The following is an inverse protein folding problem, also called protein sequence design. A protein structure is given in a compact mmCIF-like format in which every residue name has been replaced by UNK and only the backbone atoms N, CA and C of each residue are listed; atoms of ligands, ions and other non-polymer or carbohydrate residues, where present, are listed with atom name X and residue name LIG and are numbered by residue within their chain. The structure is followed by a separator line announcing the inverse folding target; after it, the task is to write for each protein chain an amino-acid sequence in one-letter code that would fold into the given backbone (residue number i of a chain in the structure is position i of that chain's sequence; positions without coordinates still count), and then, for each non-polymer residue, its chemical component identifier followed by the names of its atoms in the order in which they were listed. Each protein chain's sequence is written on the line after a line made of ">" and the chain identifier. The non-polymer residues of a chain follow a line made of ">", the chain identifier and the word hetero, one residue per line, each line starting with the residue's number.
data_IF_416088708804
#
_entry.id   IF_416088708804
#
_cell.length_a   1.000
_cell.length_b   1.000
_cell.length_c   1.000
_cell.angle_alpha   90.00
_cell.angle_beta   90.00
_cell.angle_gamma   90.00
#
_symmetry.space_group_name_H-M   'P 1'
#
loop_
_entity.id
_entity.type
_entity.pdbx_description
1 polymer ?
#
# COMPACT_ATOMS: atom_id res chain seq x y z
N UNK A 1 3.35 10.22 -14.94
CA UNK A 1 2.47 10.01 -14.74
C UNK A 1 2.27 8.54 -15.60
N UNK A 2 2.45 8.21 -16.37
CA UNK A 2 2.37 7.22 -17.41
C UNK A 2 3.33 6.14 -17.28
N UNK A 3 4.63 6.51 -16.99
CA UNK A 3 5.56 5.14 -16.37
C UNK A 3 5.36 4.53 -15.24
N UNK A 4 4.54 5.34 -14.07
CA UNK A 4 4.50 4.77 -12.81
C UNK A 4 3.20 3.87 -12.86
N UNK A 5 2.65 3.98 -13.75
CA UNK A 5 1.03 2.92 -14.19
C UNK A 5 1.85 1.69 -14.69
N UNK A 6 2.79 1.71 -15.42
CA UNK A 6 3.39 0.22 -16.10
C UNK A 6 4.60 0.08 -15.46
N UNK A 7 4.97 0.59 -14.24
CA UNK A 7 6.77 0.15 -13.44
C UNK A 7 6.68 0.63 -12.16
N UNK A 8 5.76 -0.52 -11.35
CA UNK A 8 5.93 -0.23 -9.70
C UNK A 8 7.14 -0.20 -8.72
N UNK A 9 8.40 -0.46 -9.54
CA UNK A 9 9.50 -0.36 -9.06
C UNK A 9 9.74 1.29 -8.80
N UNK A 10 9.46 1.86 -10.17
CA UNK A 10 9.68 3.17 -9.48
C UNK A 10 8.84 4.27 -8.90
N UNK A 11 7.69 3.83 -8.67
CA UNK A 11 6.44 4.31 -7.76
C UNK A 11 6.78 5.36 -6.80
N UNK A 12 7.55 4.71 -6.02
CA UNK A 12 7.97 5.72 -4.61
C UNK A 12 8.97 6.47 -4.76
N UNK A 13 9.94 6.25 -5.77
CA UNK A 13 10.86 7.96 -6.07
C UNK A 13 10.27 8.39 -7.05
N UNK A 14 9.18 8.37 -7.94
CA UNK A 14 8.50 9.30 -8.33
C UNK A 14 7.54 9.83 -6.95
N UNK A 15 6.83 9.30 -6.59
CA UNK A 15 6.14 10.04 -5.38
C UNK A 15 7.17 10.68 -4.76
N UNK A 16 7.94 10.42 -4.50
CA UNK A 16 8.62 11.50 -3.58
C UNK A 16 9.25 12.86 -4.56
N UNK A 17 9.99 12.45 -5.36
CA UNK A 17 9.96 13.85 -6.59
C UNK A 17 8.67 14.79 -6.60
N UNK A 18 7.82 14.29 -6.76
CA UNK A 18 5.92 14.31 -6.60
C UNK A 18 5.64 15.98 -6.03
N UNK A 19 6.34 15.34 -4.67
CA UNK A 19 6.20 16.71 -3.48
C UNK A 19 7.12 17.82 -3.73
N UNK A 20 8.47 17.34 -4.41
CA UNK A 20 9.40 18.73 -4.52
C UNK A 20 8.96 19.41 -5.55
N UNK A 21 7.70 19.18 -6.40
CA UNK A 21 7.49 20.04 -7.86
C UNK A 21 6.83 21.08 -7.43
N UNK A 22 6.45 21.74 -6.39
CA UNK A 22 6.45 23.08 -6.23
C UNK A 22 7.62 24.14 -5.91
N UNK A 23 8.52 23.65 -5.39
CA UNK A 23 9.81 24.33 -5.29
C UNK A 23 11.19 23.23 -5.11
N UNK A 24 11.68 22.93 -6.36
CA UNK A 24 12.27 22.01 -6.70
C UNK A 24 14.03 22.49 -6.46
N UNK A 25 14.53 21.43 -5.98
CA UNK A 25 15.87 21.70 -5.80
C UNK A 25 16.86 21.31 -6.70
N UNK A 26 18.10 21.93 -6.59
CA UNK A 26 19.00 20.81 -7.31
C UNK A 26 19.24 19.52 -6.98
N UNK A 27 18.93 19.12 -6.00
CA UNK A 27 19.19 18.10 -4.97
C UNK A 27 18.30 16.84 -5.82
N UNK A 28 16.48 17.34 -5.77
CA UNK A 28 15.72 16.55 -6.70
C UNK A 28 15.71 16.62 -8.01
N UNK A 29 16.53 17.53 -8.78
CA UNK A 29 16.92 17.82 -10.38
C UNK A 29 17.55 16.51 -10.33
N UNK A 30 18.47 16.36 -9.29
CA UNK A 30 19.93 15.00 -9.54
C UNK A 30 19.25 13.67 -9.81
N UNK A 31 18.02 13.99 -8.36
CA UNK A 31 17.25 12.51 -7.95
C UNK A 31 16.05 12.09 -9.51
N UNK A 32 16.10 13.25 -9.75
CA UNK A 32 15.11 12.64 -11.20
C UNK A 32 15.84 12.63 -12.35
N UNK A 33 17.03 12.50 -12.63
CA UNK A 33 17.92 12.01 -13.82
C UNK A 33 18.36 11.04 -13.42
N UNK A 34 18.72 10.52 -11.85
CA UNK A 34 18.43 9.13 -11.55
C UNK A 34 17.83 8.04 -12.00
N UNK A 35 16.55 8.95 -12.12
CA UNK A 35 15.35 8.08 -12.01
C UNK A 35 15.07 8.01 -13.45
N UNK A 36 15.63 8.95 -14.32
CA UNK A 36 15.45 8.55 -15.75
C UNK A 36 16.73 7.77 -16.13
N UNK A 37 17.86 7.62 -15.51
CA UNK A 37 18.96 6.61 -16.19
C UNK A 37 18.35 5.40 -15.60
N UNK A 38 17.83 4.75 -14.59
CA UNK A 38 17.14 3.42 -14.14
C UNK A 38 16.50 3.15 -15.31
N UNK A 39 15.22 4.22 -15.76
CA UNK A 39 14.43 3.61 -16.76
C UNK A 39 15.39 3.10 -17.72
N UNK A 40 16.01 4.37 -18.58
CA UNK A 40 17.00 3.18 -19.71
C UNK A 40 17.82 2.32 -19.19
N UNK A 41 18.70 2.01 -18.41
CA UNK A 41 18.86 0.79 -18.29
C UNK A 41 18.03 -0.34 -18.08
N UNK A 42 16.94 0.12 -17.54
CA UNK A 42 15.72 -1.07 -17.03
C UNK A 42 14.73 -0.97 -18.12
N UNK A 43 14.61 -1.14 -19.73
CA UNK A 43 13.77 -0.53 -20.54
C UNK A 43 13.46 -2.12 -20.81
N UNK A 44 13.72 -3.24 -20.64
CA UNK A 44 13.31 -4.42 -20.59
C UNK A 44 12.53 -4.84 -19.82
N UNK A 45 12.78 -4.58 -18.53
CA UNK A 45 11.58 -4.72 -17.68
C UNK A 45 10.01 -4.35 -17.55
N UNK A 46 9.26 -5.72 -17.16
CA UNK A 46 7.88 -5.14 -17.22
C UNK A 46 7.18 -6.30 -16.41
N UNK A 47 6.07 -6.51 -15.95
CA UNK A 47 5.20 -7.46 -15.66
C UNK A 47 4.36 -8.45 -16.57
N UNK A 48 4.83 -9.41 -15.86
CA UNK A 48 4.60 -10.53 -17.16
C UNK A 48 3.31 -11.18 -16.30
N UNK A 49 2.14 -11.62 -17.28
CA UNK A 49 1.06 -11.74 -17.15
C UNK A 49 0.86 -13.54 -17.36
N UNK A 50 0.52 -14.00 -16.30
CA UNK A 50 0.58 -15.48 -16.80
C UNK A 50 -1.00 -16.22 -16.90
N UNK A 51 -1.67 -17.02 -17.64
CA UNK A 51 -2.64 -17.40 -17.63
C UNK A 51 -2.49 -18.91 -16.17
N UNK A 52 -3.54 -18.13 -14.94
CA UNK A 52 -3.72 -19.19 -14.15
C UNK A 52 -5.43 -19.54 -13.52
N UNK A 53 -5.47 -20.80 -13.22
CA UNK A 53 -6.21 -20.96 -13.33
C UNK A 53 -7.73 -20.61 -11.89
N UNK A 54 -6.75 -20.05 -11.13
CA UNK A 54 -7.60 -19.59 -9.76
C UNK A 54 -7.73 -18.18 -9.94
N UNK A 55 -8.57 -17.34 -9.56
CA UNK A 55 -8.52 -15.63 -9.55
C UNK A 55 -8.32 -15.58 -7.65
N UNK A 56 -7.29 -15.78 -7.54
CA UNK A 56 -6.74 -15.09 -6.00
C UNK A 56 -5.73 -14.09 -5.98
N UNK A 57 -6.64 -12.87 -5.16
CA UNK A 57 -6.17 -11.36 -5.10
C UNK A 57 -5.58 -11.72 -3.37
N UNK A 58 -4.26 -10.66 -3.50
CA UNK A 58 -3.61 -10.90 -2.18
C UNK A 58 -3.02 -9.46 -2.02
N UNK A 59 -2.62 -8.88 -1.45
CA UNK A 59 -2.14 -7.80 -1.18
C UNK A 59 -1.14 -7.46 -0.14
N UNK A 60 -0.07 -6.52 -0.42
CA UNK A 60 1.18 -6.32 0.76
C UNK A 60 0.95 -5.23 0.91
N UNK A 61 1.09 -4.59 2.28
CA UNK A 61 1.06 -3.15 2.67
C UNK A 61 2.32 -2.82 4.06
N UNK A 62 2.46 -1.46 3.31
CA UNK A 62 3.91 -1.04 4.42
C UNK A 62 3.90 0.39 4.65
N UNK A 63 4.40 1.20 6.10
CA UNK A 63 4.63 2.52 5.85
C UNK A 63 5.87 2.67 6.29
N UNK A 64 6.63 4.06 5.99
CA UNK A 64 7.73 4.86 6.63
C UNK A 64 7.30 5.13 7.79
N UNK A 65 7.60 5.11 9.06
CA UNK A 65 7.24 5.81 9.96
C UNK A 65 8.22 7.36 9.77
N UNK A 66 7.12 8.43 10.03
CA UNK A 66 8.06 10.26 10.17
C UNK A 66 9.16 10.21 8.75
N UNK A 67 9.23 9.42 7.83
CA UNK A 67 10.17 9.39 6.67
C UNK A 67 10.20 10.85 6.25
N UNK A 68 8.77 11.61 6.23
CA UNK A 68 9.28 13.18 5.65
C UNK A 68 9.91 13.89 6.45
N UNK A 69 11.26 14.58 5.93
CA UNK A 69 11.98 15.35 6.99
C UNK A 69 11.48 16.32 7.30
N UNK A 70 10.49 16.91 6.41
CA UNK A 70 9.32 18.29 6.46
C UNK A 70 8.53 18.76 7.48
N UNK A 71 7.80 17.61 7.33
CA UNK A 71 6.46 17.23 8.09
C UNK A 71 6.20 16.25 8.87
N UNK A 72 7.22 15.34 8.82
CA UNK A 72 7.24 14.39 9.96
C UNK A 72 6.15 12.99 9.33
N UNK A 73 4.94 13.44 7.97
CA UNK A 73 4.59 12.97 7.72
C UNK A 73 4.98 10.98 7.30
N UNK A 74 4.39 9.97 6.98
CA UNK A 74 4.97 8.80 6.91
C UNK A 74 4.45 8.31 5.63
N UNK A 75 5.01 7.54 4.57
CA UNK A 75 4.22 7.40 3.52
C UNK A 75 3.91 5.84 3.49
N UNK A 76 2.84 5.45 2.94
CA UNK A 76 2.00 4.45 2.74
C UNK A 76 2.64 3.93 1.44
N UNK A 77 2.44 2.38 1.19
CA UNK A 77 2.54 1.87 0.36
C UNK A 77 1.99 0.18 0.39
N UNK A 78 1.22 0.10 -1.27
CA UNK A 78 0.54 -0.78 -1.10
C UNK A 78 0.90 -1.62 -2.50
N UNK A 79 1.15 -2.90 -2.48
CA UNK A 79 0.98 -3.39 -3.55
C UNK A 79 -0.04 -4.80 -3.95
N UNK A 80 -0.71 -5.34 -4.80
CA UNK A 80 -1.88 -6.37 -5.16
C UNK A 80 -1.38 -6.70 -6.42
N UNK A 81 -1.97 -8.59 -5.85
CA UNK A 81 -1.31 -9.41 -7.26
C UNK A 81 -3.15 -9.95 -7.28
N UNK A 82 -2.63 -10.37 -8.38
CA UNK A 82 -3.59 -11.35 -8.89
C UNK A 82 -3.13 -12.54 -9.49
N UNK A 83 -3.23 -13.97 -8.61
CA UNK A 83 -2.34 -14.84 -9.11
C UNK A 83 -1.29 -14.13 -8.80
N UNK A 84 -0.28 -14.49 -9.80
CA UNK A 84 1.42 -14.60 -9.94
C UNK A 84 1.78 -12.64 -10.08
N UNK A 85 0.71 -11.96 -10.57
CA UNK A 85 0.86 -10.82 -11.35
C UNK A 85 0.40 -9.43 -10.39
N UNK A 86 1.27 -8.43 -10.53
CA UNK A 86 1.49 -7.59 -9.67
C UNK A 86 0.14 -6.70 -10.50
N UNK A 87 -0.81 -6.49 -10.20
CA UNK A 87 -2.00 -5.71 -10.99
C UNK A 87 -2.68 -4.10 -10.20
N UNK A 88 -2.22 -3.67 -9.15
CA UNK A 88 -1.95 -2.48 -8.80
C UNK A 88 -1.13 -2.15 -7.26
N UNK A 89 -0.97 -0.66 -7.66
CA UNK A 89 0.48 -0.60 -6.59
C UNK A 89 0.41 1.14 -6.19
N UNK A 90 1.01 1.62 -5.22
CA UNK A 90 0.53 3.15 -5.18
C UNK A 90 1.69 3.23 -3.85
N UNK A 91 1.83 4.44 -3.69
CA UNK A 91 3.03 4.98 -3.02
C UNK A 91 2.27 6.13 -2.85
N UNK A 92 1.98 6.28 -1.37
CA UNK A 92 1.35 8.00 -0.84
C UNK A 92 1.56 8.52 0.28
N UNK A 93 2.01 10.04 0.36
CA UNK A 93 2.00 10.46 1.84
C UNK A 93 1.00 10.67 2.28
N UNK A 94 0.88 9.93 3.73
CA UNK A 94 -0.23 10.07 4.90
C UNK A 94 -0.98 11.36 5.12
N UNK A 95 -2.25 11.50 5.30
CA UNK A 95 -2.64 13.06 5.19
C UNK A 95 -2.16 13.63 7.13
N UNK A 96 -2.17 12.63 7.83
CA UNK A 96 -1.89 13.50 9.54
C UNK A 96 -0.66 12.28 9.37
N UNK A 97 0.41 12.83 10.59
CA UNK A 97 1.56 12.36 11.32
C UNK A 97 0.96 11.12 12.24
N UNK A 98 1.70 10.46 12.00
CA UNK A 98 1.69 9.06 12.87
C UNK A 98 2.24 9.11 14.64
N UNK A 99 1.59 8.95 15.51
CA UNK A 99 2.55 8.89 16.88
C UNK A 99 3.33 7.67 16.89
N UNK A 100 3.15 6.84 15.81
CA UNK A 100 4.13 5.45 16.18
C UNK A 100 4.16 4.96 15.03
N UNK A 101 5.05 3.69 14.62
CA UNK A 101 5.27 3.21 14.06
C UNK A 101 4.28 2.10 13.29
N UNK A 102 3.56 1.39 14.33
CA UNK A 102 1.98 0.37 14.35
C UNK A 102 1.07 1.76 13.86
N UNK A 103 1.38 2.86 14.64
CA UNK A 103 -0.23 3.80 13.62
C UNK A 103 0.37 4.34 12.56
N UNK A 104 1.72 4.34 11.98
CA UNK A 104 1.58 4.63 10.36
C UNK A 104 1.40 3.07 9.78
N UNK A 105 1.70 1.90 10.10
CA UNK A 105 1.35 1.07 9.35
C UNK A 105 -0.09 0.38 9.25
N UNK A 106 -1.03 1.43 10.26
CA UNK A 106 -2.65 0.83 10.52
C UNK A 106 -3.31 1.38 9.73
N UNK A 107 -2.58 3.08 9.47
CA UNK A 107 -2.80 3.95 8.86
C UNK A 107 -2.80 3.47 6.70
N UNK A 108 -1.51 2.78 6.53
CA UNK A 108 -1.25 1.96 5.31
C UNK A 108 -2.07 1.28 5.12
N UNK A 109 -2.18 -0.09 6.24
CA UNK A 109 -3.32 -1.37 6.19
C UNK A 109 -5.01 -0.57 5.76
N UNK A 110 -4.99 0.21 6.49
CA UNK A 110 -6.72 0.99 6.18
C UNK A 110 -6.67 1.53 4.71
N UNK A 111 -5.59 1.83 4.03
CA UNK A 111 -6.01 2.46 2.60
C UNK A 111 -5.62 1.10 2.06
N UNK A 112 -4.69 0.40 2.48
CA UNK A 112 -4.91 -1.32 1.72
C UNK A 112 -6.46 -2.13 1.69
N UNK A 113 -7.16 -2.41 2.77
CA UNK A 113 -8.34 -2.22 2.66
C UNK A 113 -9.45 -1.88 1.97
N UNK A 114 -9.10 -0.67 1.66
CA UNK A 114 -10.29 0.61 0.71
C UNK A 114 -9.88 -0.47 -1.00
N UNK A 115 -8.29 -0.23 -1.44
CA UNK A 115 -8.06 -0.64 -2.26
C UNK A 115 -8.56 -2.16 -2.87
N UNK A 116 -8.10 -3.32 -1.51
CA UNK A 116 -9.04 -4.75 -1.67
C UNK A 116 -10.16 -4.46 -2.09
N UNK A 117 -11.43 -3.50 -1.08
CA UNK A 117 -12.79 -3.56 -1.43
C UNK A 117 -13.08 -3.05 -3.14
N UNK A 118 -12.06 -2.50 -3.42
CA UNK A 118 -12.81 -1.73 -4.61
C UNK A 118 -12.31 -2.90 -5.94
N UNK A 119 -11.24 -3.56 -5.56
CA UNK A 119 -10.84 -4.52 -6.73
C UNK A 119 -11.73 -5.89 -6.45
N UNK A 120 -11.77 -6.52 -5.16
CA UNK A 120 -12.77 -7.57 -5.26
C UNK A 120 -14.26 -7.20 -6.01
N UNK A 121 -14.81 -5.97 -5.69
CA UNK A 121 -16.15 -5.70 -6.46
C UNK A 121 -15.69 -5.69 -7.87
N UNK A 122 -14.73 -5.10 -8.48
CA UNK A 122 -14.18 -5.96 -9.83
C UNK A 122 -14.44 -6.63 -10.46
N UNK A 123 -13.54 -7.65 -9.79
CA UNK A 123 -13.75 -8.80 -10.11
C UNK A 123 -14.63 -9.72 -9.45
N UNK A 124 -15.39 -9.37 -8.92
CA UNK A 124 -16.76 -9.95 -8.83
C UNK A 124 -18.25 -10.03 -9.64
N UNK A 125 -17.66 -8.57 -10.57
CA UNK A 125 -18.00 -7.93 -11.22
C UNK A 125 -18.11 -8.32 -12.28
N UNK A 126 -16.86 -8.50 -13.08
CA UNK A 126 -15.90 -9.40 -14.23
C UNK A 126 -16.35 -10.71 -14.24
N UNK A 127 -16.32 -11.55 -13.40
CA UNK A 127 -16.36 -12.67 -13.63
C UNK A 127 -17.55 -13.46 -12.69
N UNK A 128 -18.54 -12.80 -12.10
CA UNK A 128 -19.28 -13.58 -11.32
C UNK A 128 -19.41 -14.16 -9.81
N UNK A 129 -18.04 -14.44 -9.88
CA UNK A 129 -17.31 -15.63 -8.59
C UNK A 129 -17.45 -15.06 -6.89
N UNK A 130 -17.71 -15.88 -6.40
CA UNK A 130 -17.53 -15.62 -5.13
C UNK A 130 -15.69 -15.59 -4.69
N UNK A 131 -15.35 -14.24 -4.31
CA UNK A 131 -13.57 -14.83 -4.26
C UNK A 131 -13.94 -14.79 -2.08
N UNK A 132 -13.05 -15.53 -1.99
CA UNK A 132 -11.95 -15.87 -0.77
C UNK A 132 -11.65 -14.85 -0.01
N UNK A 133 -11.36 -14.67 1.27
CA UNK A 133 -10.96 -13.37 2.01
C UNK A 133 -9.93 -13.24 1.49
N UNK A 134 -9.49 -11.48 1.18
CA UNK A 134 -8.40 -11.10 0.41
C UNK A 134 -7.34 -11.21 1.46
N UNK A 135 -6.30 -11.92 1.09
CA UNK A 135 -5.03 -11.98 2.27
C UNK A 135 -4.41 -10.67 2.06
N UNK A 136 -4.00 -9.53 2.85
CA UNK A 136 -3.28 -8.37 2.73
C UNK A 136 -1.83 -8.79 4.08
N UNK A 137 -0.62 -8.71 3.40
CA UNK A 137 0.24 -9.17 4.49
C UNK A 137 0.65 -7.50 5.06
N UNK A 138 1.55 -7.50 6.13
CA UNK A 138 1.64 -6.28 6.91
C UNK A 138 3.17 -7.15 7.56
N UNK A 139 4.43 -6.72 7.98
CA UNK A 139 5.24 -6.33 8.68
C UNK A 139 4.96 -5.89 10.09
N UNK A 140 4.06 -5.81 10.48
CA UNK A 140 3.98 -5.33 11.93
C UNK A 140 2.79 -5.53 12.44
N UNK A 141 3.06 -6.87 13.79
CA UNK A 141 2.04 -7.43 14.47
C UNK A 141 1.82 -6.67 15.07
N UNK A 142 1.97 -5.34 15.91
CA UNK A 142 1.15 -4.50 16.46
C UNK A 142 -0.34 -4.07 15.66
N UNK A 143 0.27 -3.88 14.50
CA UNK A 143 -0.60 -3.64 13.40
C UNK A 143 -1.88 -4.74 13.37
N UNK A 144 -1.47 -6.13 13.25
CA UNK A 144 -2.53 -6.58 13.17
C UNK A 144 -3.63 -7.25 14.25
N UNK A 145 -2.50 -7.14 15.34
CA UNK A 145 -3.52 -7.18 16.72
C UNK A 145 -4.43 -5.86 17.26
N UNK A 146 -3.69 -4.56 16.34
CA UNK A 146 -5.13 -4.14 16.79
C UNK A 146 -6.32 -3.74 15.97
N UNK A 147 -6.24 -4.64 14.48
CA UNK A 147 -6.91 -5.01 13.82
C UNK A 147 -7.79 -5.97 14.48
N UNK A 148 -7.83 -6.63 15.01
CA UNK A 148 -8.22 -8.02 15.79
C UNK A 148 -9.02 -7.65 17.05
N UNK A 149 -8.15 -6.85 17.53
CA UNK A 149 -8.56 -6.30 19.45
C UNK A 149 -9.65 -5.38 19.66
N UNK A 150 -10.66 -5.28 20.15
CA UNK A 150 -11.73 -4.21 20.58
C UNK A 150 -11.40 -3.63 21.80
N UNK A 151 -10.16 -3.43 21.75
CA UNK A 151 -9.41 -2.48 23.03
C UNK A 151 -9.68 -0.71 22.62
N UNK A 152 -10.44 0.05 23.74
CA UNK A 152 -10.91 1.37 22.82
C UNK A 152 -9.13 2.27 24.04
N UNK A 153 -8.81 2.15 22.60
CA UNK A 153 -7.20 3.30 23.34
C UNK A 153 -7.57 4.54 23.05
N UNK A 154 -7.67 5.58 24.14
CA UNK A 154 -8.57 6.91 24.11
C UNK A 154 -7.76 7.98 23.50
N UNK A 155 -6.48 7.74 23.51
CA UNK A 155 -5.01 8.25 22.24
C UNK A 155 -5.29 8.42 21.03
N UNK A 156 -6.48 8.07 20.33
CA UNK A 156 -6.45 7.77 18.91
C UNK A 156 -7.91 7.81 18.33
N UNK A 157 -8.56 8.95 18.83
CA UNK A 157 -9.93 9.27 17.90
C UNK A 157 -9.73 10.07 16.74
N UNK A 158 -8.35 9.98 16.22
CA UNK A 158 -8.71 11.03 15.04
C UNK A 158 -8.16 9.61 14.12
N UNK A 159 -8.05 8.48 14.87
CA UNK A 159 -7.98 7.72 13.44
C UNK A 159 -9.06 6.35 13.76
N UNK A 160 -10.18 6.41 14.84
CA UNK A 160 -10.99 5.71 15.35
C UNK A 160 -12.07 5.48 14.13
N UNK A 161 -12.46 5.70 13.03
CA UNK A 161 -12.92 5.65 11.75
C UNK A 161 -12.47 4.86 11.24
N UNK A 162 -11.12 4.76 10.67
CA UNK A 162 -9.96 4.18 10.17
C UNK A 162 -10.07 2.47 10.72
N UNK A 163 -9.88 2.30 12.21
CA UNK A 163 -9.89 1.30 13.19
C UNK A 163 -11.17 0.61 12.84
N UNK A 164 -12.27 1.32 12.74
CA UNK A 164 -13.55 0.60 12.63
C UNK A 164 -13.67 -0.16 11.36
N UNK A 165 -13.31 0.53 10.12
CA UNK A 165 -13.31 -0.03 8.91
C UNK A 165 -12.37 -1.06 8.73
N UNK A 166 -10.93 -1.31 9.09
CA UNK A 166 -10.85 -2.21 8.91
C UNK A 166 -10.68 -3.83 9.90
N UNK A 167 -11.52 -3.16 11.13
CA UNK A 167 -12.32 -3.93 11.86
C UNK A 167 -13.65 -5.03 11.40
N UNK A 168 -14.27 -3.82 11.08
CA UNK A 168 -15.70 -4.33 10.06
C UNK A 168 -15.03 -5.48 8.91
N UNK A 169 -14.09 -4.95 7.84
CA UNK A 169 -13.43 -5.75 6.87
C UNK A 169 -13.00 -7.30 7.34
N UNK A 170 -12.58 -7.22 8.71
CA UNK A 170 -11.68 -8.56 9.05
C UNK A 170 -13.15 -9.68 9.84
N UNK A 171 -13.76 -8.88 10.96
CA UNK A 171 -15.08 -9.36 10.89
C UNK A 171 -16.19 -9.99 9.98
N UNK A 172 -16.47 -9.31 8.93
CA UNK A 172 -17.24 -9.88 7.84
C UNK A 172 -16.77 -10.89 7.06
N UNK A 173 -14.64 -10.87 7.23
CA UNK A 173 -14.16 -11.63 6.26
C UNK A 173 -14.10 -11.51 4.78
N UNK A 174 -14.00 -9.98 4.92
CA UNK A 174 -14.12 -9.62 3.29
C UNK A 174 -12.59 -9.99 2.87
N UNK A 175 -11.77 -9.73 4.23
CA UNK A 175 -9.84 -9.36 3.74
C UNK A 175 -9.54 -10.24 5.08
N UNK A 176 -8.48 -10.65 5.69
CA UNK A 176 -7.63 -11.01 6.44
C UNK A 176 -6.17 -10.20 6.64
N UNK A 177 -5.97 -9.96 7.51
CA UNK A 177 -4.35 -8.93 7.94
C UNK A 177 -3.40 -10.34 8.45
N UNK A 178 -2.34 -10.56 7.60
CA UNK A 178 -1.32 -11.64 8.01
C UNK A 178 0.06 -11.06 7.82
N UNK A 179 1.21 -11.99 8.75
CA UNK A 179 2.47 -11.19 9.27
C UNK A 179 3.29 -11.60 8.20
N UNK A 180 4.16 -10.89 7.73
CA UNK A 180 5.33 -11.38 6.84
C UNK A 180 6.12 -11.03 7.49
N UNK A 181 7.27 -11.42 7.19
CA UNK A 181 8.85 -10.78 8.45
C UNK A 181 9.35 -9.96 6.45
N UNK A 182 9.89 -8.70 7.47
CA UNK A 182 10.87 -7.52 6.19
C UNK A 182 11.46 -8.13 5.06
N UNK A 183 12.34 -9.74 5.29
CA UNK A 183 12.86 -10.03 4.56
C UNK A 183 12.84 -11.21 3.67
N UNK A 184 11.62 -11.62 3.78
CA UNK A 184 10.86 -12.66 2.98
C UNK A 184 10.32 -11.32 1.62
#
# INVERSE_FOLDING_TARGET
>A
MYFVNTRPDICYAVNQLSQAMVKPTKLFWKAGKHVLRYLRGTSGYGLWYRQEDEVKLCGFTDADWAGSPTDRKSTSGGVFSIGSTTVSWYSRKQRSVALSSAEAEYMAASLAACEAIWMRKILVGLFGSHLDPTVIYCDNQSCIKLSANPVFHDRSKHIDIRYHHIRDCVQRRIMLLSYIPTED
#
